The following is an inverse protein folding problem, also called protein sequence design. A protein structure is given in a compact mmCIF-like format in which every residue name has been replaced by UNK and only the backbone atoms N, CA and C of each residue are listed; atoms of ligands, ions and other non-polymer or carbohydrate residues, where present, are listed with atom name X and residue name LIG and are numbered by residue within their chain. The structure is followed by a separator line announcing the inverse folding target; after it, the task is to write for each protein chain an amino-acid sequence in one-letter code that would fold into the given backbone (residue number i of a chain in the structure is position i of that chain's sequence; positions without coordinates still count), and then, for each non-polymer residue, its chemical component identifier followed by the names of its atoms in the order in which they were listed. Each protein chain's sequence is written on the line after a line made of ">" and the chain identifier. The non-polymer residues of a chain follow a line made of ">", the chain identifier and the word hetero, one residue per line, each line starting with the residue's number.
data_IF_018885165714
#
_entry.id   IF_018885165714
#
_cell.length_a   1.000
_cell.length_b   1.000
_cell.length_c   1.000
_cell.angle_alpha   90.00
_cell.angle_beta   90.00
_cell.angle_gamma   90.00
#
_symmetry.space_group_name_H-M   'P 1'
#
loop_
_entity.id
_entity.type
_entity.pdbx_description
1 polymer ?
#
# COMPACT_ATOMS: atom_id res chain seq x y z
N UNK A 1 -4.51 12.40 22.91
CA UNK A 1 -3.68 13.81 22.70
C UNK A 1 -3.99 14.78 21.90
N UNK A 2 -5.14 15.37 22.23
CA UNK A 2 -6.01 16.54 21.37
C UNK A 2 -4.72 17.41 20.84
N UNK A 3 -4.51 17.39 19.55
CA UNK A 3 -3.72 18.20 18.67
C UNK A 3 -4.66 19.74 18.74
N UNK A 4 -4.12 20.87 18.62
CA UNK A 4 -4.67 21.75 18.30
C UNK A 4 -4.87 22.05 16.41
N UNK A 5 -5.87 22.60 16.18
CA UNK A 5 -6.49 22.44 14.99
C UNK A 5 -5.01 23.40 13.81
N UNK A 6 -4.44 24.69 14.33
CA UNK A 6 -3.40 25.67 14.14
C UNK A 6 -2.09 24.32 13.86
N UNK A 7 -1.61 23.71 14.97
CA UNK A 7 -0.65 23.00 14.70
C UNK A 7 -1.06 21.62 13.65
N UNK A 8 -1.97 21.00 13.55
CA UNK A 8 -2.01 20.02 12.60
C UNK A 8 -2.25 20.58 11.31
N UNK A 9 -2.64 21.36 10.68
CA UNK A 9 -2.46 22.60 9.77
C UNK A 9 -1.27 22.81 9.52
N UNK A 10 -0.12 23.25 10.09
CA UNK A 10 1.32 23.37 10.38
C UNK A 10 1.71 22.66 9.69
N UNK A 11 1.70 21.14 10.49
CA UNK A 11 2.22 19.87 10.32
C UNK A 11 1.94 19.24 8.60
N UNK A 12 0.60 19.26 8.35
CA UNK A 12 0.17 18.73 6.75
C UNK A 12 0.42 19.76 5.80
N UNK A 13 0.65 20.58 5.91
CA UNK A 13 1.65 21.82 5.36
C UNK A 13 2.86 21.33 4.87
N UNK A 14 3.65 21.00 6.12
CA UNK A 14 5.31 20.38 6.04
C UNK A 14 5.30 19.04 5.50
N UNK A 15 4.31 18.38 6.09
CA UNK A 15 4.45 16.71 5.76
C UNK A 15 3.36 16.35 5.27
N UNK A 16 2.89 16.88 4.02
CA UNK A 16 1.39 16.29 3.21
C UNK A 16 1.41 14.77 3.00
N UNK A 17 0.08 14.05 3.12
CA UNK A 17 0.41 12.49 3.27
C UNK A 17 1.21 11.80 2.48
N UNK A 18 1.54 11.64 1.05
CA UNK A 18 2.15 11.26 0.00
C UNK A 18 3.36 11.14 0.18
N UNK A 19 3.54 12.80 1.24
CA UNK A 19 5.42 12.90 1.25
C UNK A 19 5.94 11.71 2.60
N UNK A 20 4.28 11.69 3.51
CA UNK A 20 4.57 11.36 4.85
C UNK A 20 4.71 9.70 4.23
N UNK A 21 3.43 8.96 3.65
CA UNK A 21 3.33 7.68 3.37
C UNK A 21 4.51 7.43 2.56
N UNK A 22 5.27 8.07 1.26
CA UNK A 22 6.62 7.26 0.71
C UNK A 22 7.47 7.27 1.60
N UNK A 23 7.66 7.62 3.45
CA UNK A 23 8.78 7.59 3.67
C UNK A 23 8.46 6.49 4.77
N UNK A 24 7.32 6.11 4.75
CA UNK A 24 6.64 5.07 5.67
C UNK A 24 7.11 3.74 5.18
N UNK A 25 7.06 3.62 3.56
CA UNK A 25 6.84 2.12 2.86
C UNK A 25 8.75 2.20 2.90
N UNK A 26 9.61 3.26 2.65
CA UNK A 26 10.82 3.23 2.58
C UNK A 26 11.26 2.57 4.07
N UNK A 27 10.60 2.41 5.13
CA UNK A 27 11.05 2.12 6.17
C UNK A 27 10.69 0.33 6.30
N UNK A 28 9.83 -0.02 5.26
CA UNK A 28 9.46 -2.06 4.94
C UNK A 28 8.81 -2.28 5.84
N UNK A 29 7.87 -1.21 7.29
CA UNK A 29 6.98 -2.01 7.70
C UNK A 29 5.68 -3.02 7.30
N UNK A 30 5.84 -4.15 8.18
CA UNK A 30 5.01 -5.02 7.31
C UNK A 30 3.47 -5.80 7.78
N UNK A 31 3.39 -4.80 9.32
CA UNK A 31 2.07 -4.90 9.67
C UNK A 31 1.79 -3.61 10.72
N UNK A 32 0.44 -3.74 11.24
CA UNK A 32 0.20 -2.75 12.08
C UNK A 32 0.86 -3.04 13.68
N UNK A 33 1.16 -4.02 13.39
CA UNK A 33 2.13 -4.35 15.14
C UNK A 33 3.33 -4.03 14.83
N UNK A 34 4.06 -4.38 13.71
CA UNK A 34 5.44 -3.87 13.57
C UNK A 34 5.00 -2.00 13.68
N UNK A 35 4.17 -1.11 13.23
CA UNK A 35 4.54 0.16 13.36
C UNK A 35 4.05 0.47 14.45
N UNK A 36 3.30 0.09 15.39
CA UNK A 36 3.39 0.41 17.16
C UNK A 36 4.74 -0.10 17.91
N UNK A 37 5.38 -0.97 17.27
CA UNK A 37 6.83 -1.56 17.46
C UNK A 37 7.48 -0.42 17.29
N UNK A 38 7.39 0.00 15.71
CA UNK A 38 7.97 1.54 15.99
C UNK A 38 8.11 2.73 16.55
N UNK A 39 6.38 2.85 16.85
CA UNK A 39 6.11 4.02 17.38
C UNK A 39 6.99 4.60 19.21
N UNK A 40 6.63 3.14 19.71
CA UNK A 40 7.02 2.84 21.18
C UNK A 40 8.58 3.02 21.28
N UNK A 41 9.46 2.52 19.80
CA UNK A 41 10.65 2.75 19.88
C UNK A 41 11.26 3.51 19.75
N UNK A 42 10.32 4.70 19.03
CA UNK A 42 10.60 5.84 18.77
C UNK A 42 11.48 6.05 16.99
N UNK A 43 11.40 5.08 16.23
CA UNK A 43 11.85 4.74 15.25
C UNK A 43 11.72 5.47 13.95
N UNK A 44 10.12 5.80 14.24
CA UNK A 44 9.53 6.80 12.99
C UNK A 44 10.39 8.10 12.83
N UNK A 45 11.05 8.60 13.73
CA UNK A 45 11.51 10.09 13.40
C UNK A 45 10.55 11.08 13.94
N UNK A 46 10.71 12.47 13.17
CA UNK A 46 10.07 13.30 13.43
C UNK A 46 9.09 14.01 12.63
N UNK A 47 8.88 13.46 11.60
CA UNK A 47 8.13 13.60 9.75
C UNK A 47 7.51 12.78 9.66
N UNK A 48 6.68 11.14 10.46
CA UNK A 48 6.29 10.93 10.45
C UNK A 48 4.97 10.68 11.68
N UNK A 49 3.54 10.85 12.02
CA UNK A 49 3.07 11.10 13.05
C UNK A 49 2.60 9.77 13.38
N UNK A 50 2.98 9.20 14.56
CA UNK A 50 2.91 8.16 15.38
C UNK A 50 1.25 7.37 15.29
N UNK A 51 -0.16 8.66 14.76
CA UNK A 51 -1.60 8.51 14.63
C UNK A 51 -1.68 8.85 13.28
N UNK A 52 -1.28 8.28 12.10
CA UNK A 52 -1.24 9.01 10.75
C UNK A 52 -2.87 8.82 10.37
N UNK A 53 -3.63 7.90 10.72
CA UNK A 53 -5.36 7.95 10.60
C UNK A 53 -5.82 8.99 11.14
N UNK A 54 -5.58 9.71 12.50
CA UNK A 54 -6.29 10.89 13.02
C UNK A 54 -5.62 12.10 12.72
N UNK A 55 -3.93 12.32 11.74
CA UNK A 55 -3.58 13.24 11.10
C UNK A 55 -4.01 13.54 9.95
N UNK A 56 -3.89 12.55 9.00
CA UNK A 56 -4.69 12.56 7.64
C UNK A 56 -6.06 11.93 7.83
N UNK A 57 -7.00 12.71 8.46
CA UNK A 57 -7.93 11.63 8.38
C UNK A 57 -9.10 11.64 6.93
N UNK A 58 -8.46 12.78 6.64
CA UNK A 58 -9.60 13.14 4.89
C UNK A 58 -8.62 12.64 3.61
N UNK A 59 -7.51 11.95 4.21
CA UNK A 59 -6.68 11.43 2.63
C UNK A 59 -6.42 9.92 3.23
N UNK A 60 -6.73 9.46 4.69
CA UNK A 60 -6.55 8.29 5.17
C UNK A 60 -7.44 7.24 4.21
N UNK A 61 -6.80 5.72 3.86
CA UNK A 61 -7.71 4.77 3.65
C UNK A 61 -7.86 3.88 3.93
N UNK A 62 -6.21 3.04 4.57
CA UNK A 62 -6.33 1.79 5.16
C UNK A 62 -4.82 1.74 5.86
N UNK A 63 -4.65 0.85 6.89
CA UNK A 63 -3.43 0.43 7.40
C UNK A 63 -2.58 0.14 6.28
N UNK A 64 -3.24 -0.71 5.38
CA UNK A 64 -2.05 -1.46 4.32
C UNK A 64 -1.50 -0.56 3.39
N UNK A 65 -2.75 0.37 2.92
CA UNK A 65 -2.13 1.25 2.10
C UNK A 65 -1.24 2.41 2.69
N UNK A 66 -1.44 2.91 4.02
CA UNK A 66 -0.51 3.82 4.46
C UNK A 66 0.97 2.96 4.66
N UNK A 67 1.21 1.55 4.77
CA UNK A 67 2.40 0.93 4.95
C UNK A 67 2.78 0.42 3.70
N UNK A 68 2.01 0.53 2.56
CA UNK A 68 2.88 0.02 0.99
C UNK A 68 2.37 -1.23 0.90
N UNK A 69 1.50 -2.42 1.98
CA UNK A 69 1.42 -3.55 1.72
C UNK A 69 0.78 -4.12 0.54
N UNK A 70 0.84 -4.69 -0.23
CA UNK A 70 0.61 -5.40 -1.33
C UNK A 70 -1.21 -6.11 -0.65
N UNK A 71 -1.94 -6.27 -1.77
CA UNK A 71 -3.54 -6.95 -1.82
C UNK A 71 -2.83 -8.49 -1.48
N UNK A 72 -3.74 -8.92 -0.92
CA UNK A 72 -4.16 -10.40 -0.97
C UNK A 72 -4.19 -11.37 -2.16
N UNK A 73 -3.82 -12.71 -2.53
CA UNK A 73 -4.12 -13.20 -3.50
C UNK A 73 -5.10 -12.90 -4.05
N UNK A 74 -6.14 -13.47 -3.71
CA UNK A 74 -7.91 -13.17 -4.06
C UNK A 74 -7.91 -11.69 -4.55
N UNK A 75 -7.46 -10.33 -3.65
CA UNK A 75 -7.93 -9.28 -4.38
C UNK A 75 -6.87 -8.81 -5.64
N UNK A 76 -5.68 -9.43 -5.55
CA UNK A 76 -5.26 -8.87 -6.95
C UNK A 76 -5.27 -9.64 -8.31
N UNK A 77 -6.11 -10.96 -7.89
CA UNK A 77 -6.71 -11.34 -8.84
C UNK A 77 -8.27 -10.45 -9.37
N UNK A 78 -8.90 -10.24 -8.33
CA UNK A 78 -9.60 -9.70 -8.62
C UNK A 78 -9.90 -8.25 -9.53
N UNK A 79 -8.38 -7.47 -9.18
CA UNK A 79 -7.90 -6.42 -9.44
C UNK A 79 -7.29 -7.16 -10.83
N UNK A 80 -6.99 -7.36 -11.14
CA UNK A 80 -6.06 -7.96 -12.39
C UNK A 80 -7.18 -9.02 -13.61
N UNK A 81 -8.12 -9.37 -13.43
CA UNK A 81 -9.54 -10.05 -13.87
C UNK A 81 -10.73 -9.01 -14.53
N UNK A 82 -11.03 -7.96 -13.02
CA UNK A 82 -12.34 -7.53 -13.29
C UNK A 82 -12.05 -6.22 -13.20
N UNK A 83 -11.01 -5.68 -12.41
CA UNK A 83 -10.89 -3.90 -12.98
C UNK A 83 -10.18 -3.49 -14.19
N UNK A 84 -9.06 -4.71 -14.32
CA UNK A 84 -7.92 -4.23 -15.48
C UNK A 84 -8.18 -4.73 -16.64
N UNK A 85 -9.04 -6.35 -16.63
CA UNK A 85 -9.75 -7.07 -17.96
C UNK A 85 -8.92 -7.46 -18.57
N UNK A 86 -7.55 -8.03 -17.46
CA UNK A 86 -6.28 -8.65 -18.10
C UNK A 86 -6.59 -9.84 -18.21
N UNK A 87 -5.92 -11.44 -18.73
CA UNK A 87 -6.31 -12.27 -19.60
C UNK A 87 -5.07 -13.71 -19.55
N UNK A 88 -3.89 -13.00 -18.71
CA UNK A 88 -2.22 -13.66 -18.93
C UNK A 88 -1.26 -12.91 -18.18
N UNK A 89 -0.06 -13.57 -17.88
CA UNK A 89 0.79 -13.39 -16.80
C UNK A 89 1.78 -12.02 -17.85
N UNK A 90 1.66 -12.51 -19.02
CA UNK A 90 2.53 -11.60 -20.29
C UNK A 90 1.61 -9.93 -20.56
N UNK A 91 0.12 -9.89 -20.49
CA UNK A 91 -0.29 -8.66 -20.22
C UNK A 91 -0.26 -7.66 -18.80
N UNK A 92 -0.24 -8.83 -17.97
CA UNK A 92 -0.19 -8.25 -16.58
C UNK A 92 0.96 -7.35 -16.14
N UNK A 93 2.32 -8.61 -16.70
CA UNK A 93 3.81 -7.91 -16.49
C UNK A 93 3.54 -6.36 -17.53
N UNK A 94 3.42 -6.60 -18.75
CA UNK A 94 3.22 -5.51 -19.65
C UNK A 94 2.86 -4.20 -19.34
N UNK A 95 1.32 -4.27 -18.20
CA UNK A 95 0.45 -3.43 -17.51
C UNK A 95 1.41 -2.40 -15.99
N UNK A 96 2.47 -3.29 -15.50
CA UNK A 96 2.66 -3.21 -14.45
C UNK A 96 4.20 -2.12 -14.99
N UNK A 97 4.89 -2.38 -15.96
CA UNK A 97 6.11 -1.67 -16.46
C UNK A 97 5.67 -0.22 -17.05
N UNK A 98 4.42 -0.65 -17.64
CA UNK A 98 3.56 0.65 -18.57
C UNK A 98 3.36 1.92 -17.76
N UNK A 99 2.78 1.25 -16.64
CA UNK A 99 2.18 2.17 -15.50
C UNK A 99 2.32 1.74 -14.11
N UNK A 100 3.17 1.66 -13.60
CA UNK A 100 4.36 1.71 -12.16
C UNK A 100 3.24 2.42 -11.55
N UNK A 101 3.26 3.89 -11.35
CA UNK A 101 2.10 4.59 -10.78
C UNK A 101 1.02 3.68 -10.90
N UNK A 102 0.16 3.44 -11.11
CA UNK A 102 -1.51 2.58 -11.04
C UNK A 102 -1.21 1.47 -10.82
N UNK A 103 0.00 0.63 -10.80
CA UNK A 103 0.46 -0.58 -10.31
C UNK A 103 0.70 -0.46 -8.83
N UNK A 104 1.32 0.38 -8.52
CA UNK A 104 2.14 0.94 -7.16
C UNK A 104 0.11 1.21 -6.07
N UNK A 105 -0.59 2.04 -7.01
CA UNK A 105 -1.56 2.28 -6.44
C UNK A 105 -2.59 1.03 -5.91
N UNK A 106 -2.92 0.60 -7.31
CA UNK A 106 -3.56 -0.75 -7.08
C UNK A 106 -2.50 -1.66 -5.89
N UNK A 107 -1.54 -1.82 -5.62
CA UNK A 107 -0.75 -2.15 -4.16
C UNK A 107 -0.64 -3.88 -4.87
N UNK A 108 -0.59 -4.08 -6.21
CA UNK A 108 -0.47 -5.25 -7.02
C UNK A 108 1.01 -5.53 -6.96
N UNK A 109 1.20 -6.50 -6.77
CA UNK A 109 2.55 -7.40 -6.98
C UNK A 109 3.26 -7.25 -8.55
N UNK A 110 4.89 -6.89 -8.52
CA UNK A 110 4.97 -6.79 -10.16
C UNK A 110 5.39 -8.23 -10.61
N UNK A 111 5.14 -9.87 -10.04
CA UNK A 111 5.13 -10.92 -10.25
C UNK A 111 4.41 -11.88 -9.58
N UNK A 112 2.66 -11.74 -9.56
CA UNK A 112 2.21 -12.10 -8.89
C UNK A 112 2.41 -13.83 -8.51
N UNK A 113 2.93 -14.63 -9.61
CA UNK A 113 3.40 -16.12 -9.59
C UNK A 113 4.50 -16.43 -8.55
N UNK A 114 5.41 -15.46 -8.30
CA UNK A 114 6.48 -15.62 -7.36
C UNK A 114 6.03 -14.74 -6.21
N UNK A 115 5.16 -13.56 -6.02
CA UNK A 115 5.14 -13.43 -4.74
C UNK A 115 3.92 -14.05 -3.88
N UNK A 116 3.05 -14.55 -4.75
CA UNK A 116 2.01 -15.76 -3.97
C UNK A 116 2.49 -17.03 -4.09
N UNK A 117 3.83 -17.89 -4.22
CA UNK A 117 4.29 -18.62 -4.34
C UNK A 117 3.56 -20.17 -3.56
N UNK A 118 3.33 -19.83 -2.53
CA UNK A 118 1.80 -20.89 -1.73
C UNK A 118 1.01 -20.96 -2.37
N UNK A 119 0.37 -19.79 -2.54
CA UNK A 119 -0.90 -19.47 -3.04
C UNK A 119 -1.16 -19.91 -4.27
N UNK A 120 -0.30 -19.93 -5.38
CA UNK A 120 -0.14 -20.27 -6.51
C UNK A 120 -0.33 -21.53 -7.68
N UNK A 121 -1.61 -21.20 -8.16
CA UNK A 121 -1.76 -22.95 -8.81
C UNK A 121 -1.41 -23.35 -9.96
N UNK A 122 -1.84 -21.84 -11.07
CA UNK A 122 -1.37 -21.92 -12.52
C UNK A 122 -2.08 -21.01 -12.92
N UNK A 123 -1.74 -20.06 -14.13
CA UNK A 123 -1.89 -18.85 -14.62
C UNK A 123 -3.37 -18.53 -14.78
N UNK A 124 -3.91 -20.32 -15.05
CA UNK A 124 -5.65 -20.03 -15.81
C UNK A 124 -6.34 -20.21 -14.70
N UNK A 125 -5.88 -20.08 -13.62
CA UNK A 125 -6.38 -20.15 -12.26
C UNK A 125 -6.46 -18.87 -12.04
N UNK A 126 -5.09 -18.10 -11.81
CA UNK A 126 -5.42 -16.62 -11.58
C UNK A 126 -6.15 -15.63 -12.54
N UNK A 127 -6.29 -15.98 -14.23
CA UNK A 127 -6.93 -15.09 -14.55
C UNK A 127 -8.56 -15.18 -15.23
N UNK A 128 -8.41 -16.69 -14.23
CA UNK A 128 -10.12 -17.22 -14.60
C UNK A 128 -11.15 -15.73 -13.66
N UNK A 129 -12.46 -15.26 -14.65
CA UNK A 129 -12.86 -14.35 -13.67
C UNK A 129 -13.39 -15.05 -12.02
N UNK A 130 -13.41 -14.31 -11.46
CA UNK A 130 -14.42 -14.27 -10.09
C UNK A 130 -16.28 -13.81 -10.21
#
# INVERSE_FOLDING_TARGET
>A
MMLSLAWTLRYRRLNPYERARSRVISFGHRSKDDWDDAVSSGQLGQYVPSHPDEMYAIEWVSWDEWLGLMRTYDETRYMATNVLGLKCLGEYTSFVECDAKRAEGLRIPARPDIYYEDEWIDEQSFFEKS
#
